data_IF_178926333610
#
_entry.id   IF_178926333610
#
_cell.length_a   1.000
_cell.length_b   1.000
_cell.length_c   1.000
_cell.angle_alpha   90.00
_cell.angle_beta   90.00
_cell.angle_gamma   90.00
#
_symmetry.space_group_name_H-M   'P 1'
#
loop_
_entity.id
_entity.type
_entity.pdbx_description
1 polymer ?
#
# COMPACT_ATOMS: atom_id res chain seq x y z
N UNK A 1 -8.60 28.86 -21.62
CA UNK A 1 -8.63 27.79 -20.63
C UNK A 1 -9.57 26.44 -21.43
N UNK A 2 -9.13 26.13 -22.06
CA UNK A 2 -8.89 25.01 -22.78
C UNK A 2 -8.87 23.58 -21.90
N UNK A 3 -9.86 22.93 -21.08
CA UNK A 3 -9.94 21.67 -20.30
C UNK A 3 -10.53 20.48 -21.72
N UNK A 4 -9.02 19.93 -22.05
CA UNK A 4 -9.07 18.62 -23.02
C UNK A 4 -9.40 17.36 -21.72
N UNK A 5 -10.94 17.39 -21.43
CA UNK A 5 -11.33 16.07 -21.17
C UNK A 5 -10.75 14.96 -22.00
N UNK A 6 -9.73 14.24 -22.02
CA UNK A 6 -9.47 13.38 -22.30
C UNK A 6 -10.30 11.81 -21.63
N UNK A 7 -11.35 11.69 -22.18
CA UNK A 7 -12.15 10.73 -21.79
C UNK A 7 -11.45 9.24 -22.93
N UNK A 8 -10.87 8.83 -21.84
CA UNK A 8 -10.37 7.84 -22.09
C UNK A 8 -11.62 6.72 -22.31
N UNK A 9 -12.14 6.27 -23.10
CA UNK A 9 -13.52 5.61 -23.20
C UNK A 9 -13.14 4.34 -22.22
N UNK A 10 -14.44 4.42 -21.20
CA UNK A 10 -14.03 3.09 -20.47
C UNK A 10 -14.10 1.91 -21.31
N UNK A 11 -13.39 1.09 -21.46
CA UNK A 11 -13.46 -0.02 -21.80
C UNK A 11 -14.32 -0.75 -21.05
N UNK A 12 -15.63 -1.26 -21.41
CA UNK A 12 -16.84 -2.20 -20.79
C UNK A 12 -15.83 -2.85 -20.58
N UNK A 13 -15.69 -3.47 -19.33
CA UNK A 13 -15.51 -4.81 -18.38
C UNK A 13 -15.71 -5.74 -19.14
N UNK A 14 -14.93 -6.13 -20.06
CA UNK A 14 -15.45 -7.36 -20.83
C UNK A 14 -15.60 -8.38 -19.55
N UNK A 15 -16.64 -8.86 -19.69
CA UNK A 15 -17.14 -10.30 -18.43
C UNK A 15 -15.87 -11.34 -18.80
N UNK A 16 -15.25 -11.66 -17.73
CA UNK A 16 -14.54 -12.50 -18.07
C UNK A 16 -15.02 -13.68 -19.12
N UNK A 17 -14.28 -14.13 -20.28
CA UNK A 17 -14.58 -15.61 -20.78
C UNK A 17 -14.43 -16.28 -20.02
N UNK A 18 -15.28 -17.69 -19.49
CA UNK A 18 -15.09 -19.07 -18.65
C UNK A 18 -14.07 -19.76 -19.15
N UNK A 19 -12.53 -19.06 -19.59
CA UNK A 19 -11.60 -19.75 -19.24
C UNK A 19 -10.34 -19.32 -18.40
N UNK A 20 -10.87 -18.49 -17.28
CA UNK A 20 -10.04 -18.07 -16.22
C UNK A 20 -9.57 -19.43 -15.43
N UNK A 21 -10.28 -20.17 -15.60
CA UNK A 21 -9.61 -21.50 -14.82
C UNK A 21 -8.60 -22.58 -15.23
N UNK A 22 -8.61 -22.22 -16.71
CA UNK A 22 -7.86 -23.25 -18.01
C UNK A 22 -6.65 -22.40 -17.79
N UNK A 23 -7.02 -21.00 -17.71
CA UNK A 23 -5.13 -19.92 -17.55
C UNK A 23 -4.62 -20.36 -16.40
N UNK A 24 -5.28 -20.09 -15.21
CA UNK A 24 -4.64 -20.98 -14.11
C UNK A 24 -3.78 -21.09 -13.99
N UNK A 25 -4.74 -22.55 -14.80
CA UNK A 25 -4.11 -24.58 -14.63
C UNK A 25 -2.75 -24.44 -15.92
N UNK A 26 -2.94 -23.73 -16.90
CA UNK A 26 -1.53 -23.62 -18.37
C UNK A 26 -1.04 -22.97 -17.44
N UNK A 27 -1.16 -21.95 -16.55
CA UNK A 27 0.00 -21.07 -16.34
C UNK A 27 0.72 -21.43 -15.16
N UNK A 28 -0.06 -22.59 -14.42
CA UNK A 28 0.54 -23.85 -12.94
C UNK A 28 0.48 -22.14 -12.20
N UNK A 29 0.25 -21.44 -11.99
CA UNK A 29 0.30 -20.67 -11.08
C UNK A 29 -0.93 -19.85 -10.63
N UNK A 30 -1.54 -20.00 -9.29
CA UNK A 30 -2.92 -18.96 -8.99
C UNK A 30 -2.13 -18.34 -7.76
N UNK A 31 -2.76 -16.72 -8.74
CA UNK A 31 -2.04 -15.61 -8.01
C UNK A 31 -3.38 -14.65 -7.14
N UNK A 32 -3.53 -14.91 -5.38
CA UNK A 32 -4.33 -14.44 -4.96
C UNK A 32 -3.97 -13.34 -4.13
N UNK A 33 -5.14 -12.25 -4.02
CA UNK A 33 -5.00 -11.08 -3.39
C UNK A 33 -5.68 -11.01 -1.89
N UNK A 34 -4.41 -10.50 -1.16
CA UNK A 34 -5.21 -10.69 0.70
C UNK A 34 -4.60 -9.31 1.03
N UNK A 35 -4.77 -8.64 2.37
CA UNK A 35 -4.72 -7.49 3.22
C UNK A 35 -4.36 -8.55 4.64
N UNK A 36 -3.26 -8.85 4.57
CA UNK A 36 -2.63 -10.40 5.89
C UNK A 36 -1.95 -8.70 7.14
N UNK A 37 -3.49 -8.16 7.89
CA UNK A 37 -3.42 -7.66 8.57
C UNK A 37 -4.51 -7.97 9.64
N UNK A 38 -5.54 -8.89 9.35
CA UNK A 38 -6.32 -9.51 10.01
C UNK A 38 -6.40 -11.14 10.35
N UNK A 39 -5.81 -11.21 11.75
CA UNK A 39 -5.80 -12.82 12.41
C UNK A 39 -7.31 -12.47 13.19
N UNK A 40 -7.43 -14.24 12.79
CA UNK A 40 -6.95 -15.32 12.56
C UNK A 40 -6.99 -15.90 10.92
N UNK A 41 -7.68 -15.02 10.34
CA UNK A 41 -8.10 -15.15 9.14
C UNK A 41 -6.62 -15.40 7.85
N UNK A 42 -6.10 -14.14 7.79
CA UNK A 42 -4.96 -14.23 7.46
C UNK A 42 -3.66 -12.74 7.60
N UNK A 43 -2.49 -13.42 7.95
CA UNK A 43 -1.60 -12.66 9.03
C UNK A 43 -0.32 -13.35 8.55
N UNK A 44 0.98 -12.70 9.06
CA UNK A 44 2.26 -13.04 8.33
C UNK A 44 3.07 -13.66 9.82
N UNK A 45 3.18 -14.03 10.12
CA UNK A 45 4.54 -15.29 10.60
C UNK A 45 5.64 -14.82 9.81
N UNK A 46 6.82 -15.14 11.02
CA UNK A 46 8.21 -15.27 10.86
C UNK A 46 8.55 -17.06 11.35
N UNK A 47 9.04 -17.93 10.21
CA UNK A 47 9.49 -19.08 10.25
C UNK A 47 10.59 -19.25 9.06
N UNK A 48 12.00 -19.55 9.53
CA UNK A 48 13.15 -19.77 9.09
C UNK A 48 13.86 -18.73 8.55
N UNK A 49 13.06 -17.43 9.39
CA UNK A 49 14.15 -16.19 8.42
C UNK A 49 13.28 -15.43 7.30
N UNK A 50 12.36 -16.10 6.71
CA UNK A 50 11.40 -15.83 5.62
C UNK A 50 9.96 -15.51 6.33
N UNK A 51 9.44 -14.73 5.70
CA UNK A 51 7.77 -14.14 5.61
C UNK A 51 6.58 -15.16 4.97
N UNK A 52 6.16 -15.54 6.09
CA UNK A 52 5.24 -16.73 5.53
C UNK A 52 3.61 -16.39 5.84
N UNK A 53 2.79 -16.39 4.94
CA UNK A 53 1.11 -15.92 5.19
C UNK A 53 0.21 -16.95 5.45
N UNK A 54 0.26 -16.76 6.33
CA UNK A 54 -0.80 -17.79 7.52
C UNK A 54 -1.69 -17.87 8.20
N UNK A 55 -3.17 -18.19 8.60
CA UNK A 55 -4.42 -18.17 8.87
C UNK A 55 -5.47 -18.98 8.03
N UNK A 56 -6.59 -18.90 8.84
CA UNK A 56 -7.95 -19.52 7.89
C UNK A 56 -7.76 -19.13 6.90
N UNK A 57 -7.55 -18.10 6.00
CA UNK A 57 -8.20 -17.47 4.66
C UNK A 57 -6.69 -18.01 3.75
N UNK A 58 -5.31 -18.42 4.30
CA UNK A 58 -4.32 -18.88 3.80
C UNK A 58 -4.16 -20.75 3.26
N UNK A 59 -4.84 -21.08 4.72
CA UNK A 59 -5.14 -22.59 4.42
C UNK A 59 -6.02 -23.06 3.38
N UNK A 60 -7.22 -21.86 3.23
CA UNK A 60 -8.49 -22.61 2.19
C UNK A 60 -7.84 -22.17 0.89
N UNK A 61 -6.96 -20.93 0.40
CA UNK A 61 -6.31 -20.91 -0.66
C UNK A 61 -5.67 -21.81 -0.94
N UNK A 62 -4.16 -22.35 -0.13
CA UNK A 62 -3.57 -23.58 -0.17
C UNK A 62 -4.30 -24.62 -1.04
N UNK A 63 -5.73 -24.82 0.04
CA UNK A 63 -6.48 -26.05 -0.60
C UNK A 63 -7.31 -25.91 -1.91
N UNK A 64 -6.80 -24.94 -1.84
CA UNK A 64 -7.94 -24.39 -3.34
C UNK A 64 -6.68 -24.79 -4.52
N UNK A 65 -5.59 -24.13 -4.00
CA UNK A 65 -4.77 -24.54 -5.45
C UNK A 65 -4.10 -25.82 -5.20
N UNK A 66 -3.83 -26.22 -4.20
CA UNK A 66 -3.41 -28.08 -4.33
C UNK A 66 -4.75 -28.35 -5.41
N UNK A 67 -6.13 -28.29 -5.03
CA UNK A 67 -7.03 -28.62 -5.72
C UNK A 67 -6.85 -28.56 -7.33
N UNK A 68 -6.52 -27.31 -7.45
CA UNK A 68 -6.61 -27.32 -8.45
C UNK A 68 -4.88 -27.58 -9.76
N UNK A 69 -3.77 -28.38 -8.78
CA UNK A 69 -2.53 -28.46 -9.21
C UNK A 69 -1.72 -27.48 -9.34
N UNK A 70 -1.77 -26.51 -8.63
CA UNK A 70 -0.68 -25.59 -9.13
C UNK A 70 -0.54 -24.45 -7.93
N UNK A 71 0.87 -24.24 -8.25
CA UNK A 71 1.81 -23.13 -6.81
C UNK A 71 0.65 -21.44 -6.61
N UNK A 72 0.60 -21.88 -5.50
CA UNK A 72 -0.09 -20.84 -4.93
C UNK A 72 1.31 -19.65 -4.75
N UNK A 73 0.41 -18.31 -5.17
CA UNK A 73 1.09 -17.09 -5.60
C UNK A 73 0.60 -15.98 -4.52
N UNK A 74 1.30 -15.60 -3.17
CA UNK A 74 0.36 -14.42 -2.56
C UNK A 74 0.91 -13.07 -2.87
N UNK A 75 -0.35 -11.87 -3.08
CA UNK A 75 0.13 -10.64 -2.99
C UNK A 75 -0.93 -10.23 -1.98
N UNK A 76 -0.08 -9.65 -1.16
CA UNK A 76 -0.55 -8.93 -0.08
C UNK A 76 -0.93 -6.96 -0.21
N UNK A 77 -1.57 -6.96 -0.05
CA UNK A 77 -2.05 -4.70 -0.31
C UNK A 77 -3.11 -4.45 0.75
N UNK A 78 -3.21 -3.29 0.63
CA UNK A 78 -4.26 -2.82 1.44
C UNK A 78 -5.32 -3.46 0.91
N UNK A 79 -6.83 -3.56 1.94
CA UNK A 79 -8.32 -3.99 1.73
C UNK A 79 -9.07 -3.36 0.25
N UNK A 80 -8.82 -2.24 0.86
CA UNK A 80 -9.24 -1.38 -0.40
C UNK A 80 -9.11 -1.19 -1.35
N UNK A 81 -7.98 -1.68 -1.68
CA UNK A 81 -6.90 -2.12 -2.87
C UNK A 81 -7.58 -3.17 -3.89
N UNK A 82 -7.99 -4.42 -2.71
CA UNK A 82 -8.10 -6.07 -3.39
C UNK A 82 -9.05 -5.69 -4.74
N UNK A 83 -10.42 -5.66 -4.40
CA UNK A 83 -11.06 -5.66 -5.65
C UNK A 83 -10.78 -4.63 -6.94
N UNK A 84 -10.18 -3.87 -7.21
CA UNK A 84 -9.38 -2.97 -7.66
C UNK A 84 -8.72 -3.75 -8.83
N UNK A 85 -7.75 -4.60 -7.99
CA UNK A 85 -6.78 -5.70 -8.49
C UNK A 85 -7.62 -7.21 -8.80
N UNK A 86 -8.45 -7.09 -8.15
CA UNK A 86 -9.12 -8.52 -9.18
C UNK A 86 -9.54 -7.39 -10.77
N UNK A 87 -10.32 -6.75 -10.39
CA UNK A 87 -11.12 -6.07 -11.78
C UNK A 87 -9.85 -5.86 -13.11
N UNK A 88 -8.79 -5.51 -12.42
CA UNK A 88 -7.55 -4.85 -13.61
C UNK A 88 -6.74 -6.33 -13.90
N UNK A 89 -7.02 -7.79 -13.23
CA UNK A 89 -6.78 -8.85 -13.33
C UNK A 89 -4.93 -8.91 -13.01
N UNK A 90 -4.90 -8.43 -11.86
CA UNK A 90 -3.72 -8.58 -10.95
C UNK A 90 -3.38 -9.57 -10.29
N UNK A 91 -4.72 -10.16 -10.04
CA UNK A 91 -4.75 -10.79 -9.10
C UNK A 91 -5.93 -12.37 -9.57
N UNK A 92 -5.89 -13.46 -9.27
CA UNK A 92 -6.79 -14.28 -9.75
C UNK A 92 -8.14 -14.71 -9.13
N UNK A 93 -7.78 -14.13 -7.80
CA UNK A 93 -9.22 -14.01 -7.03
C UNK A 93 -8.53 -13.67 -5.81
N UNK A 94 -9.84 -12.92 -4.92
CA UNK A 94 -8.93 -12.32 -3.32
C UNK A 94 -9.94 -13.12 -2.17
N UNK A 95 -9.25 -13.61 -1.42
CA UNK A 95 -9.66 -14.09 -0.40
C UNK A 95 -8.64 -13.18 1.21
N UNK A 96 -9.64 -12.70 1.83
CA UNK A 96 -9.40 -11.48 2.86
C UNK A 96 -10.54 -11.22 3.88
N UNK A 97 -11.23 -12.11 4.38
CA UNK A 97 -12.55 -12.45 5.18
C UNK A 97 -13.57 -11.71 4.69
N UNK A 98 -13.40 -11.31 2.80
CA UNK A 98 -14.74 -10.69 2.03
C UNK A 98 -16.07 -10.59 2.30
N UNK A 99 -16.73 -10.08 3.21
CA UNK A 99 -18.20 -10.04 2.74
C UNK A 99 -18.60 -9.57 1.15
N UNK A 100 -19.79 -10.56 0.97
CA UNK A 100 -19.93 -10.78 -0.54
C UNK A 100 -21.35 -9.86 -0.75
N UNK A 101 -21.61 -8.48 -0.21
CA UNK A 101 -22.59 -7.37 -0.14
C UNK A 101 -23.45 -7.01 -1.59
N UNK A 102 -24.39 -6.65 -1.58
CA UNK A 102 -24.96 -6.87 -2.73
C UNK A 102 -23.77 -5.37 -3.87
N UNK A 103 -23.60 -4.35 -3.12
CA UNK A 103 -22.75 -3.63 -3.81
C UNK A 103 -21.40 -4.35 -4.46
N UNK A 104 -20.70 -4.78 -4.18
CA UNK A 104 -19.45 -6.04 -4.32
C UNK A 104 -19.83 -6.65 -5.52
N UNK A 105 -21.10 -7.55 -5.53
CA UNK A 105 -21.69 -8.69 -6.44
C UNK A 105 -21.93 -7.99 -7.73
N UNK A 106 -22.19 -6.78 -7.47
CA UNK A 106 -22.53 -5.78 -9.12
C UNK A 106 -20.72 -5.98 -9.95
N UNK A 107 -19.53 -5.04 -9.22
CA UNK A 107 -18.69 -5.56 -9.50
C UNK A 107 -17.89 -6.64 -9.91
N UNK A 108 -18.31 -8.09 -8.96
CA UNK A 108 -17.36 -9.23 -8.92
C UNK A 108 -18.00 -10.18 -8.46
N UNK A 109 -17.79 -11.77 -9.21
CA UNK A 109 -18.57 -12.66 -8.70
C UNK A 109 -18.00 -13.27 -7.00
N UNK A 110 -18.82 -14.20 -6.62
CA UNK A 110 -18.26 -14.35 -5.16
C UNK A 110 -18.83 -16.14 -5.16
N UNK A 111 -17.86 -16.70 -4.61
CA UNK A 111 -17.65 -17.93 -4.21
C UNK A 111 -18.87 -18.50 -3.08
N UNK A 112 -19.79 -19.57 -2.65
CA UNK A 112 -20.57 -19.74 -0.98
C UNK A 112 -19.49 -19.17 0.07
N UNK A 113 -20.31 -18.55 1.06
CA UNK A 113 -20.04 -18.44 2.23
C UNK A 113 -19.08 -19.27 3.15
N UNK A 114 -17.50 -19.33 2.97
CA UNK A 114 -16.78 -20.15 3.69
C UNK A 114 -16.54 -20.15 5.44
N UNK A 115 -16.85 -19.39 6.26
CA UNK A 115 -16.81 -19.02 7.23
C UNK A 115 -18.01 -17.53 7.32
N UNK A 116 -18.50 -17.99 8.73
CA UNK A 116 -19.63 -16.97 9.26
C UNK A 116 -18.99 -16.69 10.72
N UNK A 117 -18.57 -15.46 10.88
CA UNK A 117 -18.12 -14.51 11.42
C UNK A 117 -19.21 -13.26 11.96
N UNK A 118 -19.32 -13.09 13.41
CA UNK A 118 -20.82 -11.99 14.05
C UNK A 118 -19.90 -10.87 13.99
N UNK A 119 -20.55 -9.85 13.95
CA UNK A 119 -19.61 -8.57 14.13
C UNK A 119 -19.42 -7.90 15.79
N UNK A 120 -18.37 -7.52 15.67
CA UNK A 120 -18.26 -7.22 17.28
C UNK A 120 -16.94 -5.87 17.27
N UNK A 121 -17.39 -5.28 18.39
CA UNK A 121 -16.39 -4.28 18.86
C UNK A 121 -15.17 -4.79 20.11
N UNK A 122 -13.78 -3.63 19.70
CA UNK A 122 -12.76 -3.98 20.25
C UNK A 122 -12.99 -2.57 21.14
N UNK A 123 -12.53 -2.71 22.40
CA UNK A 123 -12.69 -1.33 23.59
C UNK A 123 -11.80 -1.90 24.57
N UNK A 124 -11.20 -0.13 24.54
CA UNK A 124 -10.17 -0.56 26.30
C UNK A 124 -10.40 -1.33 27.23
N UNK A 125 -9.83 -2.04 28.01
CA UNK A 125 -10.98 -2.26 28.98
C UNK A 125 -11.11 -1.58 30.12
N UNK A 126 -10.73 -0.49 29.82
CA UNK A 126 -11.21 0.99 31.13
C UNK A 126 -12.65 1.48 30.64
N UNK A 127 -12.76 0.72 29.89
CA UNK A 127 -13.80 1.53 29.04
C UNK A 127 -15.06 0.15 29.32
N UNK A 128 -14.83 -0.65 29.94
CA UNK A 128 -16.08 -2.33 29.78
C UNK A 128 -17.09 -2.04 30.84
N UNK A 129 -17.02 -1.42 31.92
CA UNK A 129 -18.01 -0.59 32.28
C UNK A 129 -19.28 0.36 31.90
N UNK A 130 -18.76 1.38 31.16
CA UNK A 130 -19.57 1.89 30.00
C UNK A 130 -20.12 1.54 29.03
N UNK A 131 -19.43 0.70 28.12
CA UNK A 131 -19.61 0.32 26.47
C UNK A 131 -20.12 -1.00 26.99
N UNK A 132 -21.35 -1.51 26.73
CA UNK A 132 -22.23 -2.79 27.16
C UNK A 132 -23.28 -3.09 25.63
N UNK A 133 -23.66 -2.06 24.88
CA UNK A 133 -24.22 -2.67 23.88
C UNK A 133 -24.45 -1.26 22.88
N UNK A 134 -24.65 -1.70 22.01
CA UNK A 134 -24.95 -0.01 20.58
C UNK A 134 -25.27 0.92 21.30
N UNK A 135 -26.36 1.02 21.86
CA UNK A 135 -26.69 2.38 22.70
C UNK A 135 -25.88 3.10 23.48
N UNK A 136 -24.66 1.89 24.21
CA UNK A 136 -23.79 2.75 24.71
C UNK A 136 -23.14 3.68 24.51
N UNK A 137 -23.17 3.29 23.12
CA UNK A 137 -22.00 4.63 22.23
C UNK A 137 -22.63 5.51 21.94
N UNK A 138 -23.75 6.28 22.48
CA UNK A 138 -24.28 7.52 21.28
C UNK A 138 -22.90 8.59 21.93
N UNK A 139 -23.30 9.27 21.33
CA UNK A 139 -21.74 10.56 20.80
C UNK A 139 -20.28 10.43 21.10
N UNK A 140 -20.04 9.20 20.58
CA UNK A 140 -18.84 8.64 20.50
C UNK A 140 -18.15 8.44 19.17
N UNK A 141 -16.78 8.42 19.39
CA UNK A 141 -16.25 7.97 18.35
C UNK A 141 -15.39 6.70 17.44
N UNK A 142 -16.39 5.91 16.55
CA UNK A 142 -16.23 4.52 16.37
C UNK A 142 -15.54 4.42 15.29
N UNK A 143 -14.31 3.15 15.37
CA UNK A 143 -12.92 3.16 14.12
C UNK A 143 -13.62 1.79 13.95
N UNK A 144 -13.17 2.21 11.83
CA UNK A 144 -14.02 1.04 11.24
C UNK A 144 -12.70 0.81 10.38
N UNK A 145 -12.56 -0.05 9.77
CA UNK A 145 -11.66 -0.57 8.42
C UNK A 145 -12.06 0.14 6.88
N UNK A 146 -11.57 0.93 5.99
CA UNK A 146 -12.27 1.41 5.75
C UNK A 146 -12.60 0.87 4.34
N UNK A 147 -13.68 0.58 3.76
CA UNK A 147 -14.22 -0.33 2.18
C UNK A 147 -14.59 -1.49 3.07
N UNK A 148 -15.04 -1.54 4.66
CA UNK A 148 -14.95 -3.01 5.32
C UNK A 148 -16.50 -3.06 5.53
N UNK A 149 -17.04 -4.08 5.68
CA UNK A 149 -18.70 -4.01 6.12
C UNK A 149 -19.31 -3.23 7.58
N UNK A 150 -18.02 -3.56 8.35
CA UNK A 150 -18.05 -2.57 9.55
C UNK A 150 -18.19 -1.54 9.29
N UNK A 151 -17.42 -0.67 8.85
CA UNK A 151 -17.46 0.62 8.37
C UNK A 151 -19.02 1.04 8.01
N UNK A 152 -19.56 0.07 6.85
CA UNK A 152 -20.84 0.82 6.41
C UNK A 152 -21.92 0.20 7.41
N UNK A 153 -21.59 -0.35 8.55
CA UNK A 153 -22.50 -1.41 9.72
C UNK A 153 -22.83 0.32 10.46
N UNK A 154 -21.40 0.67 11.33
CA UNK A 154 -21.48 1.62 11.52
C UNK A 154 -22.05 2.67 11.30
N UNK A 155 -21.93 3.55 10.31
CA UNK A 155 -22.35 4.69 9.22
C UNK A 155 -23.90 4.38 9.40
N UNK A 156 -24.57 3.70 9.07
CA UNK A 156 -25.85 3.06 9.10
C UNK A 156 -26.37 2.70 9.88
N UNK A 157 -26.12 1.95 11.12
CA UNK A 157 -26.47 2.26 12.41
C UNK A 157 -26.48 2.64 13.81
N UNK A 158 -25.51 3.63 13.52
CA UNK A 158 -25.12 4.49 14.66
C UNK A 158 -24.75 6.12 14.12
N UNK A 159 -25.48 6.06 13.86
CA UNK A 159 -25.81 7.44 13.23
C UNK A 159 -25.46 8.96 14.00
N UNK A 160 -25.69 8.84 15.36
CA UNK A 160 -24.92 9.71 16.47
C UNK A 160 -23.60 9.49 17.22
N UNK A 161 -23.41 8.98 16.14
CA UNK A 161 -21.68 8.62 16.22
C UNK A 161 -20.83 8.90 15.31
N UNK A 162 -19.84 9.59 15.83
CA UNK A 162 -18.61 9.84 14.51
C UNK A 162 -18.00 8.85 14.00
N UNK A 163 -17.81 8.44 12.78
CA UNK A 163 -17.14 7.45 12.47
C UNK A 163 -15.37 7.29 11.72
N UNK A 164 -14.35 6.91 12.11
CA UNK A 164 -12.98 7.09 11.77
C UNK A 164 -13.02 6.35 10.63
N UNK A 165 -12.48 6.51 9.80
CA UNK A 165 -12.10 5.15 8.20
C UNK A 165 -10.24 5.16 8.96
N UNK A 166 -9.88 4.36 8.88
CA UNK A 166 -8.49 3.94 8.89
C UNK A 166 -7.92 2.87 7.73
N UNK A 167 -7.13 2.66 7.00
CA UNK A 167 -6.71 1.64 5.58
C UNK A 167 -6.54 0.10 6.64
N UNK A 168 -5.77 0.46 7.68
CA UNK A 168 -4.91 -0.64 8.45
C UNK A 168 -5.27 -1.00 9.79
N UNK A 169 -6.06 -2.15 10.08
CA UNK A 169 -6.65 -2.89 11.15
C UNK A 169 -5.62 -2.37 12.79
N UNK A 170 -4.42 -2.29 12.34
CA UNK A 170 -3.69 -1.89 13.75
C UNK A 170 -3.61 -0.57 14.24
N UNK A 171 -3.28 0.34 13.46
CA UNK A 171 -3.86 1.46 12.94
C UNK A 171 -5.00 2.31 14.28
N UNK A 172 -6.58 1.46 14.12
CA UNK A 172 -7.44 1.62 14.45
C UNK A 172 -7.20 1.13 15.94
N UNK A 173 -6.41 -0.20 16.25
CA UNK A 173 -6.07 -0.73 17.55
C UNK A 173 -5.42 0.68 17.78
N UNK A 174 -4.51 0.77 17.64
CA UNK A 174 -3.53 2.05 18.28
C UNK A 174 -4.37 3.01 18.65
N UNK A 175 -5.09 3.78 17.44
CA UNK A 175 -6.91 4.82 17.78
C UNK A 175 -6.99 4.56 19.21
N UNK A 176 -7.56 3.61 19.14
CA UNK A 176 -8.14 2.51 20.27
C UNK A 176 -7.45 3.04 21.57
N UNK A 177 -6.39 2.59 21.55
CA UNK A 177 -5.24 2.83 22.90
C UNK A 177 -4.84 3.79 23.36
N UNK A 178 -4.91 4.67 22.44
CA UNK A 178 -4.47 6.32 22.68
C UNK A 178 -5.41 7.21 22.85
N UNK A 179 -7.16 6.69 22.93
CA UNK A 179 -8.31 7.29 22.86
C UNK A 179 -8.97 8.33 21.86
N UNK A 180 -8.06 7.80 20.76
CA UNK A 180 -8.86 8.51 19.56
C UNK A 180 -9.88 8.36 19.09
N UNK A 181 -10.34 6.94 19.52
CA UNK A 181 -11.55 6.33 19.33
C UNK A 181 -11.68 5.09 20.63
N UNK A 182 -13.02 5.17 20.65
CA UNK A 182 -13.62 4.87 21.69
C UNK A 182 -14.00 3.02 22.04
N UNK A 183 -14.38 2.68 20.84
CA UNK A 183 -14.41 1.60 19.71
C UNK A 183 -13.83 1.08 18.35
N UNK A 184 -13.32 -0.12 18.05
CA UNK A 184 -13.18 -0.74 16.79
C UNK A 184 -14.38 -1.51 16.64
N UNK A 185 -14.84 -1.17 15.45
CA UNK A 185 -15.64 -2.64 14.90
C UNK A 185 -15.04 -3.46 14.12
N UNK A 186 -14.90 -4.64 14.08
CA UNK A 186 -14.55 -5.85 13.79
C UNK A 186 -14.86 -6.98 13.10
N UNK A 187 -14.29 -8.36 12.62
CA UNK A 187 -15.09 -9.21 13.28
C UNK A 187 -14.95 -9.74 14.39
N UNK A 188 -16.03 -10.97 14.75
CA UNK A 188 -15.59 -11.64 16.29
C UNK A 188 -14.50 -12.08 16.36
N UNK A 189 -14.04 -13.12 15.69
CA UNK A 189 -12.43 -13.77 15.68
C UNK A 189 -11.35 -13.06 15.66
N UNK A 190 -11.84 -11.89 14.98
CA UNK A 190 -9.98 -10.66 14.92
C UNK A 190 -10.40 -9.89 16.54
N UNK A 191 -11.36 -9.57 17.03
CA UNK A 191 -11.67 -8.73 18.13
C UNK A 191 -11.33 -9.98 19.02
N UNK A 192 -11.31 -11.03 19.34
CA UNK A 192 -10.97 -11.93 20.25
C UNK A 192 -9.55 -12.77 19.81
N UNK A 193 -8.95 -12.35 18.89
CA UNK A 193 -7.44 -12.03 18.50
C UNK A 193 -7.00 -11.53 19.18
N UNK A 194 -6.88 -9.81 19.36
CA UNK A 194 -6.67 -8.60 19.29
C UNK A 194 -6.52 -8.81 20.95
N UNK A 195 -8.30 -8.78 21.63
CA UNK A 195 -8.33 -9.23 23.01
C UNK A 195 -7.54 -10.04 23.67
N UNK A 196 -7.07 -11.04 23.02
CA UNK A 196 -6.02 -12.18 23.95
C UNK A 196 -5.12 -12.04 23.99
N UNK A 197 -4.40 -11.10 22.57
CA UNK A 197 -3.07 -11.01 22.56
C UNK A 197 -2.27 -9.32 23.09
N UNK A 198 -3.43 -8.93 23.87
CA UNK A 198 -3.39 -7.39 24.71
C UNK A 198 -4.17 -7.16 25.65
N UNK A 199 -4.15 -7.71 26.97
CA UNK A 199 -4.25 -7.57 28.18
C UNK A 199 -5.17 -6.02 28.57
N UNK A 200 -4.63 -5.30 27.62
CA UNK A 200 -5.15 -3.78 27.74
C UNK A 200 -6.91 -3.68 27.06
N UNK A 201 -7.22 -4.59 26.28
CA UNK A 201 -8.22 -4.76 25.37
C UNK A 201 -9.58 -5.59 25.73
N UNK A 202 -10.63 -5.13 25.85
CA UNK A 202 -11.84 -6.56 25.55
C UNK A 202 -12.15 -6.07 24.65
N UNK A 203 -13.11 -6.80 24.40
CA UNK A 203 -14.37 -7.54 23.40
C UNK A 203 -16.30 -7.25 23.99
N UNK A 204 -16.27 -6.64 23.28
CA UNK A 204 -17.76 -6.64 23.26
C UNK A 204 -18.96 -6.81 21.88
N UNK A 205 -20.38 -7.73 22.03
CA UNK A 205 -20.83 -7.90 21.46
C UNK A 205 -21.88 -6.62 21.31
N UNK A 206 -21.82 -5.95 20.04
CA UNK A 206 -22.51 -4.86 20.10
C UNK A 206 -24.21 -5.15 19.64
N UNK A 207 -24.23 -6.48 18.93
CA UNK A 207 -25.44 -7.29 18.15
C UNK A 207 -26.18 -5.89 17.50
N UNK A 208 -24.83 -6.07 16.18
CA UNK A 208 -25.49 -4.98 14.78
C UNK A 208 -26.46 -6.69 14.54
N UNK A 209 -27.35 -5.59 13.73
CA UNK A 209 -28.41 -6.26 12.85
C UNK A 209 -27.61 -6.26 11.41
N UNK A 210 -27.38 -7.39 10.82
CA UNK A 210 -26.34 -7.90 9.78
C UNK A 210 -27.58 -8.64 8.93
N UNK A 211 -27.94 -8.30 7.57
CA UNK A 211 -28.60 -9.20 7.08
C UNK A 211 -27.84 -10.63 6.41
N UNK A 212 -28.45 -11.81 6.99
CA UNK A 212 -28.14 -13.42 7.17
C UNK A 212 -27.58 -13.63 5.50
N UNK A 213 -27.90 -12.59 4.27
CA UNK A 213 -27.46 -13.11 3.21
C UNK A 213 -25.86 -11.77 2.64
N UNK A 214 -25.76 -11.18 3.68
CA UNK A 214 -24.58 -10.45 3.60
C UNK A 214 -23.76 -10.74 4.61
N UNK A 215 -23.82 -11.66 5.28
CA UNK A 215 -23.05 -12.01 6.63
C UNK A 215 -22.40 -13.09 6.16
N UNK A 216 -21.10 -13.40 6.65
CA UNK A 216 -19.51 -14.24 6.30
C UNK A 216 -18.76 -13.93 5.23
N UNK A 217 -17.89 -14.31 5.31
CA UNK A 217 -16.78 -14.69 4.14
C UNK A 217 -17.05 -15.14 3.04
N UNK A 218 -16.46 -14.51 2.01
CA UNK A 218 -16.83 -15.61 0.37
C UNK A 218 -15.11 -15.18 -0.27
N UNK A 219 -15.00 -15.87 -1.30
CA UNK A 219 -13.92 -15.83 -2.02
C UNK A 219 -14.33 -14.80 -3.69
N UNK A 220 -13.97 -13.60 -3.69
CA UNK A 220 -14.41 -13.15 -4.71
C UNK A 220 -13.21 -13.46 -6.03
N UNK A 221 -14.19 -13.25 -7.66
CA UNK A 221 -13.57 -13.80 -8.41
C UNK A 221 -13.80 -12.82 -9.53
N UNK A 222 -13.35 -12.80 -10.65
CA UNK A 222 -13.52 -11.51 -11.95
C UNK A 222 -14.87 -11.70 -12.06
N UNK A 223 -15.73 -11.19 -12.60
CA UNK A 223 -17.01 -10.46 -12.77
C UNK A 223 -17.25 -11.79 -14.03
N UNK A 224 -18.23 -12.68 -14.15
CA UNK A 224 -18.23 -13.82 -15.21
C UNK A 224 -17.77 -15.00 -14.89
N UNK A 225 -16.69 -15.20 -13.70
CA UNK A 225 -15.89 -16.14 -13.64
C UNK A 225 -16.48 -17.67 -12.61
N UNK A 226 -17.73 -17.49 -14.22
CA UNK A 226 -18.26 -19.14 -13.54
C UNK A 226 -17.45 -20.21 -13.23
N UNK A 227 -16.58 -20.79 -13.90
CA UNK A 227 -15.52 -21.93 -13.73
C UNK A 227 -15.01 -21.79 -12.91
N UNK A 228 -14.13 -20.47 -11.84
CA UNK A 228 -13.12 -20.36 -10.77
C UNK A 228 -14.32 -20.80 -9.45
N UNK A 229 -15.19 -19.76 -9.68
CA UNK A 229 -16.57 -19.79 -8.95
C UNK A 229 -16.71 -21.59 -8.47
N UNK A 230 -17.27 -22.25 -9.75
CA UNK A 230 -17.80 -23.59 -9.14
C UNK A 230 -16.73 -24.42 -8.57
N UNK A 231 -15.30 -24.33 -8.83
CA UNK A 231 -13.96 -24.97 -8.95
C UNK A 231 -14.14 -24.61 -7.08
N UNK A 232 -13.84 -23.57 -6.82
CA UNK A 232 -14.05 -22.74 -5.41
C UNK A 232 -15.16 -23.22 -4.62
N UNK A 233 -16.17 -23.42 -4.98
CA UNK A 233 -17.05 -23.96 -4.42
C UNK A 233 -17.15 -25.60 -4.19
N UNK A 234 -16.37 -26.16 -4.83
CA UNK A 234 -16.30 -27.73 -4.60
C UNK A 234 -15.40 -27.99 -3.50
N UNK A 235 -14.30 -26.83 -3.37
CA UNK A 235 -13.37 -27.03 -2.70
C UNK A 235 -13.96 -26.58 -1.54
N UNK A 236 -14.48 -25.64 -1.41
CA UNK A 236 -15.53 -24.96 -0.37
C UNK A 236 -16.46 -26.09 0.23
N UNK A 237 -17.10 -26.73 0.00
CA UNK A 237 -17.97 -28.11 0.06
C UNK A 237 -17.10 -29.22 0.86
N UNK A 238 -15.65 -29.71 0.56
CA UNK A 238 -15.20 -30.78 0.97
C UNK A 238 -14.50 -30.16 1.92
N UNK A 239 -14.13 -28.56 2.38
CA UNK A 239 -13.59 -28.20 3.73
C UNK A 239 -14.81 -28.45 4.68
N UNK A 240 -16.12 -28.00 4.52
CA UNK A 240 -17.31 -28.03 5.06
C UNK A 240 -17.00 -29.13 5.64
N UNK A 241 -17.83 -30.64 4.41
CA UNK A 241 -17.95 -31.81 4.72
C UNK A 241 -16.84 -32.39 5.71
N UNK A 242 -15.53 -31.93 5.75
CA UNK A 242 -15.02 -32.72 6.53
C UNK A 242 -14.82 -31.60 7.53
N UNK A 243 -15.45 -30.59 7.82
CA UNK A 243 -15.30 -29.17 9.21
C UNK A 243 -13.62 -29.02 9.45
N UNK A 244 -12.90 -28.98 8.29
CA UNK A 244 -11.59 -28.18 8.45
C UNK A 244 -11.39 -27.18 9.14
N UNK A 245 -11.93 -26.28 8.76
CA UNK A 245 -12.28 -25.34 9.42
C UNK A 245 -12.39 -25.14 10.57
N UNK A 246 -12.92 -25.84 11.57
CA UNK A 246 -13.17 -25.59 12.89
C UNK A 246 -12.17 -26.90 13.83
N UNK A 247 -11.53 -28.02 13.15
CA UNK A 247 -10.69 -28.75 13.61
C UNK A 247 -9.43 -28.72 13.54
N UNK A 248 -9.04 -27.60 12.19
CA UNK A 248 -7.70 -27.55 11.82
C UNK A 248 -7.52 -25.93 11.66
N UNK A 249 -8.20 -25.41 10.73
CA UNK A 249 -7.35 -24.27 9.99
C UNK A 249 -7.62 -22.77 10.99
N UNK A 250 -8.67 -23.07 11.98
CA UNK A 250 -8.91 -21.90 13.02
C UNK A 250 -7.85 -22.55 14.51
N UNK A 251 -7.68 -23.60 14.73
CA UNK A 251 -7.00 -24.25 15.70
C UNK A 251 -5.12 -24.13 15.56
N UNK A 252 -5.22 -24.14 14.34
CA UNK A 252 -3.27 -24.05 13.26
C UNK A 252 -2.69 -22.64 13.30
N UNK A 253 -3.94 -21.51 12.66
CA UNK A 253 -3.95 -19.91 13.11
C UNK A 253 -4.05 -19.61 14.38
N UNK A 254 -4.54 -20.15 15.56
CA UNK A 254 -4.26 -20.24 17.49
C UNK A 254 -2.92 -20.53 17.37
N UNK A 255 -2.62 -21.55 16.39
CA UNK A 255 -1.11 -21.64 17.16
C UNK A 255 -0.05 -21.00 17.13
N UNK A 256 -0.08 -20.09 15.78
CA UNK A 256 0.71 -19.39 15.18
C UNK A 256 0.71 -18.12 16.00
N UNK A 257 -0.59 -17.59 16.70
CA UNK A 257 -0.78 -16.79 16.79
C UNK A 257 -0.15 -16.72 18.94
N UNK A 258 -0.78 -17.97 19.12
CA UNK A 258 0.62 -18.31 20.43
C UNK A 258 2.00 -18.64 20.30
N UNK A 259 2.45 -19.03 19.64
CA UNK A 259 3.89 -19.34 19.93
C UNK A 259 4.53 -17.86 19.48
N UNK A 260 4.08 -16.81 19.13
CA UNK A 260 4.32 -15.65 19.07
C UNK A 260 4.25 -14.38 20.69
N UNK A 261 4.19 -15.22 21.45
CA UNK A 261 4.14 -14.20 22.73
C UNK A 261 4.55 -14.30 24.05
N UNK A 262 5.68 -15.43 24.11
CA UNK A 262 6.84 -16.00 25.07
C UNK A 262 8.23 -15.88 24.60
N UNK A 263 8.53 -15.92 23.71
CA UNK A 263 10.11 -15.13 23.27
C UNK A 263 10.62 -13.93 22.51
N UNK A 264 9.25 -13.45 22.28
CA UNK A 264 9.45 -12.39 20.98
C UNK A 264 10.42 -11.05 21.76
N UNK A 265 11.45 -10.82 21.82
CA UNK A 265 12.50 -9.82 21.83
C UNK A 265 12.25 -9.33 20.14
N UNK A 266 12.15 -7.86 20.19
CA UNK A 266 12.10 -7.14 18.77
C UNK A 266 13.36 -7.21 17.76
N UNK A 267 14.42 -8.01 18.97
CA UNK A 267 15.81 -8.01 17.59
C UNK A 267 15.35 -9.12 16.73
N UNK A 268 14.23 -10.17 17.22
CA UNK A 268 13.95 -11.23 16.23
C UNK A 268 13.28 -11.17 15.12
N UNK A 269 12.60 -9.63 15.04
CA UNK A 269 12.25 -9.10 13.66
C UNK A 269 13.20 -8.20 12.79
N UNK A 270 14.53 -8.30 13.08
CA UNK A 270 15.22 -6.88 13.02
C UNK A 270 15.72 -7.34 11.27
N UNK A 271 15.70 -8.96 10.73
CA UNK A 271 15.76 -8.86 9.19
C UNK A 271 14.64 -8.50 8.18
N UNK A 272 12.96 -7.87 9.07
CA UNK A 272 12.33 -7.31 7.97
C UNK A 272 12.76 -5.84 7.73
N UNK A 273 13.44 -5.00 9.00
CA UNK A 273 14.24 -4.14 9.19
C UNK A 273 15.28 -4.16 7.83
N UNK A 274 15.92 -4.82 7.76
CA UNK A 274 17.01 -5.02 7.23
C UNK A 274 16.78 -5.11 5.82
N UNK A 275 15.71 -6.50 5.75
CA UNK A 275 14.88 -6.20 4.09
C UNK A 275 14.40 -4.66 4.18
N UNK A 276 13.68 -4.36 4.65
CA UNK A 276 12.98 -2.97 4.39
C UNK A 276 13.93 -2.48 3.86
N UNK A 277 15.30 -1.51 4.49
CA UNK A 277 16.14 -0.54 4.42
C UNK A 277 16.68 -1.11 2.75
N UNK A 278 16.76 -2.49 2.80
CA UNK A 278 17.57 -2.84 1.33
C UNK A 278 16.61 -2.23 -0.17
N UNK A 279 15.15 -2.45 0.00
CA UNK A 279 14.39 -2.36 -0.97
C UNK A 279 13.97 -0.74 -1.18
N UNK A 280 13.75 -0.43 0.34
CA UNK A 280 14.00 0.94 0.29
C UNK A 280 15.07 1.71 -0.61
N UNK A 281 16.03 1.31 -0.46
CA UNK A 281 17.38 2.36 -0.91
C UNK A 281 17.60 2.24 -2.30
N UNK A 282 17.01 0.29 -2.96
CA UNK A 282 17.12 0.31 -4.20
C UNK A 282 16.00 0.98 -4.75
N UNK A 283 14.76 1.10 -4.36
CA UNK A 283 14.28 1.75 -5.20
C UNK A 283 14.55 3.61 -5.80
N UNK A 284 14.92 4.00 -4.25
CA UNK A 284 15.51 5.39 -4.06
C UNK A 284 16.12 5.21 -5.32
N UNK A 285 17.56 4.52 -4.92
CA UNK A 285 18.68 4.74 -5.54
C UNK A 285 17.96 4.39 -7.46
N UNK A 286 18.00 3.74 -7.46
CA UNK A 286 17.27 3.26 -9.04
C UNK A 286 15.92 4.52 -9.30
N UNK A 287 15.34 5.11 -8.94
CA UNK A 287 14.19 6.15 -9.25
C UNK A 287 15.24 7.42 -8.96
N UNK A 288 16.18 7.74 -8.36
CA UNK A 288 16.90 9.18 -8.64
C UNK A 288 17.55 8.98 -9.69
N UNK A 289 18.27 7.82 -10.59
CA UNK A 289 19.24 7.57 -11.38
C UNK A 289 18.32 7.74 -12.40
N UNK A 290 16.96 7.24 -13.02
CA UNK A 290 16.14 7.47 -13.96
C UNK A 290 15.76 8.75 -13.53
N UNK A 291 15.10 8.89 -12.85
CA UNK A 291 14.66 10.47 -12.59
C UNK A 291 15.67 11.82 -13.06
N UNK A 292 17.04 11.62 -12.22
CA UNK A 292 18.06 12.33 -12.63
C UNK A 292 18.29 12.57 -14.47
N UNK A 293 18.40 11.43 -15.25
CA UNK A 293 18.33 11.43 -16.62
C UNK A 293 17.30 12.19 -17.28
N UNK A 294 15.96 11.56 -16.50
CA UNK A 294 14.51 12.27 -17.07
C UNK A 294 14.67 13.46 -16.91
N UNK A 295 15.19 13.73 -15.57
CA UNK A 295 14.78 15.22 -15.42
C UNK A 295 15.60 16.56 -16.45
N UNK A 296 16.75 16.08 -16.55
CA UNK A 296 18.03 16.70 -17.40
C UNK A 296 17.16 17.12 -18.44
N UNK A 297 16.65 15.76 -19.49
CA UNK A 297 15.95 15.92 -20.76
C UNK A 297 14.81 16.93 -20.44
N UNK A 298 14.21 16.76 -19.11
CA UNK A 298 12.81 17.90 -19.20
C UNK A 298 12.77 19.02 -19.20
N UNK A 299 14.39 19.27 -18.21
CA UNK A 299 15.26 20.50 -18.14
C UNK A 299 15.14 21.21 -19.41
N UNK A 300 15.91 20.73 -19.99
CA UNK A 300 16.54 21.40 -21.43
C UNK A 300 15.40 21.71 -22.51
N UNK A 301 14.34 20.13 -22.48
CA UNK A 301 13.16 20.85 -23.22
C UNK A 301 12.22 22.37 -22.82
N UNK A 302 12.07 22.17 -21.60
CA UNK A 302 11.59 23.59 -20.65
C UNK A 302 12.50 24.85 -21.15
N UNK A 303 13.44 24.91 -20.87
CA UNK A 303 14.55 25.89 -21.46
C UNK A 303 14.63 26.05 -22.72
N UNK A 304 14.34 25.30 -23.63
CA UNK A 304 14.41 25.46 -25.19
C UNK A 304 13.21 26.70 -25.53
N UNK A 305 14.41 27.22 -26.96
CA UNK A 305 12.91 28.13 -27.64
C UNK A 305 12.22 27.43 -28.61
N UNK A 306 11.87 26.50 -28.49
CA UNK A 306 11.08 25.52 -29.18
C UNK A 306 9.81 25.48 -28.24
N UNK A 307 8.92 26.30 -28.33
CA UNK A 307 7.56 26.30 -27.96
C UNK A 307 6.95 25.12 -27.71
N UNK A 308 7.00 23.90 -28.91
CA UNK A 308 6.33 22.47 -28.43
C UNK A 308 7.09 22.04 -26.96
N UNK A 309 8.48 21.87 -27.37
CA UNK A 309 9.37 21.15 -26.29
C UNK A 309 8.74 21.99 -25.05
N UNK A 310 9.19 23.32 -24.86
CA UNK A 310 8.41 24.01 -23.62
C UNK A 310 7.44 23.62 -23.41
N UNK A 311 6.17 23.44 -24.04
CA UNK A 311 5.04 23.26 -23.70
C UNK A 311 4.93 21.79 -23.10
N UNK A 312 4.81 20.80 -23.60
CA UNK A 312 5.15 19.57 -23.58
C UNK A 312 6.23 19.30 -21.89
N UNK A 313 7.22 19.55 -21.96
CA UNK A 313 7.74 20.25 -20.88
C UNK A 313 6.73 20.76 -19.77
N UNK A 314 6.95 21.77 -19.60
CA UNK A 314 5.26 22.46 -18.61
C UNK A 314 4.37 21.69 -18.38
N UNK A 315 3.75 21.65 -19.14
CA UNK A 315 2.68 20.16 -19.04
C UNK A 315 2.83 19.23 -18.03
N UNK A 316 3.67 18.59 -18.76
CA UNK A 316 4.49 16.73 -17.56
C UNK A 316 5.11 17.60 -16.39
N UNK A 317 5.60 18.44 -16.05
CA UNK A 317 6.47 18.89 -14.72
C UNK A 317 5.14 19.66 -13.87
N UNK A 318 4.23 20.66 -14.42
CA UNK A 318 3.08 20.82 -13.61
C UNK A 318 2.18 19.93 -13.44
N UNK A 319 1.74 18.57 -14.19
CA UNK A 319 0.85 17.60 -13.75
C UNK A 319 1.33 16.74 -12.48
N UNK A 320 2.75 16.21 -12.91
CA UNK A 320 3.37 15.33 -11.84
C UNK A 320 3.34 16.45 -10.84
N UNK A 321 3.84 17.86 -10.15
CA UNK A 321 4.22 18.00 -9.07
C UNK A 321 2.68 18.72 -8.44
N UNK A 322 1.98 18.38 -9.44
CA UNK A 322 0.33 19.42 -8.83
C UNK A 322 -0.93 17.73 -8.79
N UNK A 323 0.15 16.40 -8.31
CA UNK A 323 -0.70 15.10 -8.20
C UNK A 323 -0.01 14.54 -7.32
N UNK A 324 -0.44 13.98 -6.27
CA UNK A 324 0.09 13.02 -5.04
C UNK A 324 0.44 11.82 -5.43
N UNK A 325 1.95 12.04 -4.78
CA UNK A 325 2.75 10.46 -5.47
C UNK A 325 2.06 9.30 -5.36
N UNK A 326 1.28 9.09 -4.31
CA UNK A 326 0.15 7.90 -3.99
C UNK A 326 -0.48 7.65 -4.95
N UNK A 327 -1.00 8.62 -5.59
CA UNK A 327 -1.97 8.43 -6.88
C UNK A 327 -1.15 8.11 -7.96
N UNK A 328 0.07 8.62 -8.16
CA UNK A 328 0.88 8.44 -9.34
C UNK A 328 1.02 6.70 -9.28
N UNK A 329 1.20 6.16 -8.12
CA UNK A 329 1.48 4.77 -8.04
C UNK A 329 0.79 4.10 -7.88
N UNK A 330 -0.59 4.39 -7.79
CA UNK A 330 -1.35 3.84 -8.30
C UNK A 330 -2.08 3.64 -9.31
N UNK A 331 -1.86 4.87 -9.99
CA UNK A 331 -2.17 4.72 -11.26
C UNK A 331 -1.57 4.11 -12.37
N UNK A 332 0.32 4.10 -12.27
CA UNK A 332 0.90 3.52 -12.84
C UNK A 332 0.79 1.76 -12.77
N UNK A 333 0.46 0.96 -11.21
CA UNK A 333 0.29 -0.22 -10.93
C UNK A 333 -1.01 -0.56 -11.53
N UNK A 334 -2.14 0.22 -11.37
CA UNK A 334 -3.44 -0.20 -12.00
C UNK A 334 -3.95 0.36 -13.07
N UNK A 335 -3.50 1.48 -13.54
CA UNK A 335 -4.44 1.94 -14.20
C UNK A 335 -3.28 1.64 -15.51
N UNK A 336 -2.08 1.96 -16.03
CA UNK A 336 -1.57 1.38 -16.64
C UNK A 336 -0.99 -0.46 -17.12
N UNK A 337 -1.45 -0.63 -16.11
CA UNK A 337 -1.50 -2.35 -16.04
C UNK A 337 -2.61 -3.13 -16.03
N UNK A 338 -3.44 -2.31 -17.34
CA UNK A 338 -4.50 -2.93 -18.16
C UNK A 338 -4.00 -2.96 -20.04
N UNK A 339 -2.85 -2.04 -19.88
CA UNK A 339 -1.75 -2.17 -21.30
C UNK A 339 -0.76 -3.06 -21.30
N UNK A 340 -0.55 -2.95 -20.08
CA UNK A 340 1.01 -3.78 -19.72
C UNK A 340 0.79 -5.38 -18.96
N UNK A 341 -0.06 -5.71 -19.16
CA UNK A 341 -0.55 -7.25 -18.49
C UNK A 341 1.12 -7.87 -18.13
N UNK A 342 0.75 -7.93 -16.05
CA UNK A 342 1.54 -8.42 -15.41
C UNK A 342 2.78 -7.29 -15.00
N UNK A 343 3.00 -6.34 -14.95
CA UNK A 343 3.92 -5.26 -14.66
C UNK A 343 4.16 -5.71 -12.92
N UNK A 344 5.40 -6.58 -12.66
CA UNK A 344 5.40 -6.13 -11.28
C UNK A 344 5.22 -5.16 -10.40
N UNK A 345 4.82 -5.06 -9.09
CA UNK A 345 4.49 -4.28 -8.28
C UNK A 345 5.51 -3.15 -7.86
N UNK A 346 6.87 -3.76 -7.71
CA UNK A 346 8.44 -3.20 -7.26
C UNK A 346 8.78 -2.20 -8.78
N UNK A 347 8.61 -2.70 -9.98
CA UNK A 347 8.77 -2.07 -10.82
C UNK A 347 7.94 -0.75 -11.38
N UNK A 348 6.17 -1.17 -11.07
CA UNK A 348 5.56 0.42 -10.63
C UNK A 348 5.53 1.05 -9.78
N UNK A 349 6.09 0.99 -9.03
CA UNK A 349 6.68 1.40 -7.80
C UNK A 349 7.79 2.52 -7.84
N UNK A 350 9.27 1.90 -8.59
CA UNK A 350 10.27 2.46 -9.56
C UNK A 350 10.03 3.45 -10.76
N UNK A 351 8.82 3.40 -11.26
CA UNK A 351 8.78 3.69 -12.47
C UNK A 351 7.85 4.94 -11.74
N UNK A 352 6.56 4.62 -10.88
CA UNK A 352 5.78 6.42 -10.57
C UNK A 352 6.78 6.47 -10.14
N UNK A 353 7.66 6.75 -8.87
CA UNK A 353 8.70 7.45 -8.08
C UNK A 353 9.95 8.06 -9.16
N UNK A 354 10.14 7.19 -10.39
CA UNK A 354 11.32 8.04 -11.11
C UNK A 354 10.53 8.78 -12.06
N UNK A 355 9.07 8.70 -12.35
CA UNK A 355 8.47 9.83 -13.01
C UNK A 355 8.57 11.50 -12.70
N UNK A 356 8.18 10.76 -10.99
CA UNK A 356 7.81 12.02 -10.18
C UNK A 356 9.48 13.01 -9.57
N UNK A 357 10.41 11.87 -9.60
CA UNK A 357 11.59 12.76 -9.30
C UNK A 357 11.98 13.62 -10.92
N UNK A 358 11.31 12.53 -11.84
CA UNK A 358 11.87 13.42 -12.94
C UNK A 358 11.69 14.80 -13.29
N UNK A 359 10.00 15.76 -12.48
CA UNK A 359 9.57 16.60 -12.50
C UNK A 359 10.35 17.78 -11.53
N UNK A 360 10.77 16.91 -10.03
CA UNK A 360 11.29 17.93 -9.48
C UNK A 360 12.62 18.12 -9.74
N UNK A 361 13.72 16.95 -10.53
CA UNK A 361 14.77 17.28 -10.75
C UNK A 361 14.62 18.10 -12.20
N UNK A 362 13.78 18.46 -12.65
CA UNK A 362 13.65 19.16 -13.91
C UNK A 362 13.90 20.73 -13.63
N UNK A 363 12.47 20.50 -12.39
CA UNK A 363 12.34 22.32 -11.82
C UNK A 363 13.87 22.67 -11.00
N UNK A 364 14.53 21.90 -9.99
CA UNK A 364 15.39 22.12 -9.77
C UNK A 364 16.74 22.86 -10.80
N UNK A 365 17.01 21.71 -11.74
CA UNK A 365 17.93 22.25 -12.64
C UNK A 365 17.31 23.41 -13.55
N UNK A 366 16.39 23.39 -13.37
CA UNK A 366 15.88 25.12 -14.28
C UNK A 366 16.32 26.18 -13.19
N UNK A 367 15.50 26.11 -12.12
CA UNK A 367 15.96 26.83 -10.38
C UNK A 367 16.97 27.41 -10.97
N UNK A 368 17.83 26.72 -10.34
CA UNK A 368 19.64 26.33 -10.24
C UNK A 368 19.69 27.53 -11.76
N UNK A 369 19.55 27.31 -12.97
CA UNK A 369 19.75 28.00 -14.08
C UNK A 369 19.70 29.28 -13.89
N UNK A 370 18.47 29.70 -13.28
CA UNK A 370 17.38 31.03 -13.18
C UNK A 370 17.71 31.93 -12.57
N UNK A 371 18.47 31.29 -11.03
CA UNK A 371 18.95 31.65 -9.79
C UNK A 371 20.57 32.53 -10.17
N UNK A 372 20.97 32.22 -11.39
CA UNK A 372 21.94 33.26 -11.66
C UNK A 372 21.55 34.81 -12.74
N UNK A 373 21.95 35.56 -11.54
CA UNK A 373 21.34 37.25 -12.26
C UNK A 373 21.84 37.50 -13.26
N UNK A 374 21.12 37.96 -14.28
CA UNK A 374 21.29 38.06 -15.56
C UNK A 374 22.40 39.23 -15.60
N UNK A 375 22.75 40.11 -14.98
CA UNK A 375 23.97 40.96 -15.03
C UNK A 375 25.15 40.10 -15.58
N UNK A 376 25.33 38.79 -15.29
CA UNK A 376 26.51 37.44 -15.59
C UNK A 376 26.28 37.26 -17.23
N UNK A 377 25.22 37.36 -17.70
CA UNK A 377 24.72 37.13 -18.83
C UNK A 377 25.19 38.18 -20.14
N UNK A 378 24.97 39.26 -19.18
CA UNK A 378 24.93 41.24 -19.63
C UNK A 378 27.10 41.33 -19.90
N UNK A 379 27.74 41.02 -18.95
CA UNK A 379 28.61 41.08 -18.58
C UNK A 379 29.58 39.99 -20.07
N UNK A 380 29.23 39.04 -19.47
CA UNK A 380 29.53 37.78 -20.56
C UNK A 380 29.63 37.88 -22.33
N UNK A 381 28.45 39.29 -22.29
CA UNK A 381 28.16 39.19 -23.80
C UNK A 381 28.82 40.62 -23.80
N UNK A 382 28.96 41.15 -23.43
CA UNK A 382 29.90 42.67 -23.30
C UNK A 382 31.79 42.34 -23.45
N UNK A 383 32.01 40.68 -23.51
CA UNK A 383 32.85 40.66 -23.13
C UNK A 383 33.22 39.95 -24.82
N UNK A 384 32.54 40.19 -25.57
CA UNK A 384 32.47 38.90 -26.96
C UNK A 384 31.84 37.57 -26.79
N UNK A 385 31.89 37.01 -26.08
CA UNK A 385 30.87 35.58 -25.32
C UNK A 385 29.77 35.38 -26.47
N UNK A 386 29.62 34.39 -27.36
CA UNK A 386 28.27 33.82 -27.75
C UNK A 386 27.49 33.07 -26.82
N UNK A 387 26.43 32.83 -26.60
CA UNK A 387 25.45 32.78 -25.98
C UNK A 387 25.63 31.56 -25.68
N UNK A 388 26.01 30.29 -26.68
CA UNK A 388 26.89 28.91 -25.87
C UNK A 388 27.59 29.13 -25.30
N UNK A 389 28.58 30.03 -25.70
CA UNK A 389 30.05 30.10 -24.37
C UNK A 389 29.68 30.75 -23.24
N UNK A 390 28.57 31.53 -23.32
CA UNK A 390 28.12 32.21 -21.48
C UNK A 390 27.67 31.43 -21.09
N UNK A 391 26.83 30.30 -21.74
CA UNK A 391 26.25 29.48 -21.13
C UNK A 391 26.97 28.19 -20.78
N UNK A 392 27.80 27.85 -21.15
CA UNK A 392 28.73 26.61 -20.98
C UNK A 392 30.19 27.02 -20.00
N UNK A 393 30.36 28.26 -19.88
CA UNK A 393 31.49 28.79 -19.41
C UNK A 393 31.17 30.10 -17.99
N UNK A 394 30.06 30.56 -18.29
CA UNK A 394 29.89 31.18 -17.48
C UNK A 394 28.73 30.85 -16.43
N UNK A 395 27.53 30.47 -17.11
CA UNK A 395 25.90 30.17 -16.43
C UNK A 395 26.12 28.72 -16.00
N UNK A 396 26.50 27.64 -16.61
CA UNK A 396 26.17 26.44 -15.92
C UNK A 396 27.52 25.83 -14.98
N UNK A 397 28.57 26.48 -14.85
CA UNK A 397 29.59 26.47 -13.74
C UNK A 397 28.68 26.88 -12.52
N UNK A 398 28.28 27.54 -12.59
CA UNK A 398 27.48 28.99 -11.37
C UNK A 398 26.58 28.19 -11.16
N UNK A 399 25.48 27.81 -11.93
CA UNK A 399 24.24 26.89 -11.92
C UNK A 399 24.48 25.39 -10.99
N UNK A 400 25.23 24.48 -11.08
CA UNK A 400 25.63 23.64 -11.31
C UNK A 400 26.06 23.54 -9.11
N UNK A 401 26.84 24.81 -8.76
CA UNK A 401 27.24 24.81 -6.82
C UNK A 401 25.50 25.05 -6.57
N UNK A 402 24.35 26.06 -7.27
CA UNK A 402 23.11 26.10 -6.77
C UNK A 402 21.84 24.89 -7.06
N UNK A 403 22.40 24.24 -8.02
CA UNK A 403 22.02 23.09 -8.02
C UNK A 403 22.08 21.70 -7.47
N UNK A 404 23.68 21.12 -6.69
CA UNK A 404 24.01 20.26 -6.13
C UNK A 404 23.23 20.01 -4.94
N UNK A 405 22.88 21.23 -4.17
CA UNK A 405 22.42 21.02 -2.41
C UNK A 405 20.91 21.04 -2.89
N UNK A 406 20.25 21.56 -3.64
CA UNK A 406 18.73 20.72 -3.90
C UNK A 406 18.84 19.71 -4.41
N UNK A 407 19.92 18.96 -5.07
CA UNK A 407 19.59 17.55 -5.49
C UNK A 407 19.59 17.02 -4.39
N UNK A 408 20.54 17.23 -3.87
CA UNK A 408 21.25 16.36 -2.35
C UNK A 408 19.81 16.32 -1.16
N UNK A 409 19.40 17.48 -0.81
CA UNK A 409 17.56 17.68 -0.93
C UNK A 409 16.90 16.63 -1.31
N UNK A 410 16.40 16.54 -2.48
CA UNK A 410 15.79 15.88 -3.52
C UNK A 410 15.89 14.35 -2.92
N UNK A 411 17.34 13.70 -2.93
CA UNK A 411 17.13 12.70 -2.94
C UNK A 411 17.16 11.37 -1.54
N UNK A 412 16.98 12.95 -0.53
CA UNK A 412 16.80 12.66 0.49
C UNK A 412 15.39 12.61 1.49
N UNK A 413 14.58 13.13 0.67
CA UNK A 413 13.28 13.04 0.15
C UNK A 413 12.42 12.00 -0.21
N UNK A 414 13.18 11.65 -1.43
CA UNK A 414 13.20 11.03 -1.98
C UNK A 414 12.70 9.42 -1.29
N UNK A 415 13.97 9.30 -0.39
CA UNK A 415 13.56 7.80 0.47
C UNK A 415 12.36 7.96 1.16
N UNK A 416 12.06 9.10 2.07
CA UNK A 416 11.13 8.69 2.76
C UNK A 416 10.10 8.94 1.67
N UNK A 417 9.85 9.41 0.40
CA UNK A 417 8.66 9.43 -0.48
C UNK A 417 8.34 7.76 -0.51
N UNK A 418 9.90 7.42 -1.03
CA UNK A 418 9.31 5.96 -1.55
C UNK A 418 8.53 5.28 -0.79
N UNK A 419 8.36 5.76 0.66
CA UNK A 419 7.61 4.48 1.70
C UNK A 419 6.38 4.09 0.57
N UNK A 420 5.64 5.40 0.05
CA UNK A 420 3.99 5.34 -0.54
C UNK A 420 3.96 4.15 -0.97
N UNK A 421 4.74 3.18 -1.91
CA UNK A 421 4.75 2.02 -2.48
C UNK A 421 4.05 0.99 -1.55
N UNK A 422 4.52 1.03 -0.23
CA UNK A 422 3.84 -0.02 0.31
C UNK A 422 2.15 -0.40 0.36
N UNK A 423 1.73 0.73 0.02
CA UNK A 423 0.06 0.45 -0.65
C UNK A 423 0.27 -0.31 -1.43
N UNK A 424 0.76 -0.83 -2.66
CA UNK A 424 0.51 -1.75 -4.01
C UNK A 424 1.21 -2.82 -3.26
N UNK A 425 1.66 -3.42 -1.87
CA UNK A 425 2.24 -3.86 -1.81
C UNK A 425 3.86 -4.46 -1.80
N UNK A 426 4.30 -3.49 -2.29
CA UNK A 426 5.86 -3.49 -2.51
C UNK A 426 6.56 -3.76 -1.16
N UNK A 427 8.00 -4.18 -1.10
CA UNK A 427 8.43 -4.79 0.24
C UNK A 427 9.14 -3.29 0.64
N UNK A 428 8.98 -2.23 1.02
CA UNK A 428 9.90 -1.30 1.50
C UNK A 428 9.18 -1.41 3.72
N UNK A 429 10.66 -0.31 3.74
CA UNK A 429 10.67 -0.06 5.42
C UNK A 429 9.26 -0.20 5.96
N UNK A 430 8.04 0.69 5.44
CA UNK A 430 6.64 1.03 6.03
C UNK A 430 6.24 -0.35 6.00
N UNK A 431 6.30 -1.38 4.45
CA UNK A 431 5.72 -2.41 4.32
C UNK A 431 5.76 -3.47 5.39
N UNK A 432 7.37 -2.88 6.31
CA UNK A 432 7.87 -4.58 6.84
C UNK A 432 7.87 -4.18 8.18
N UNK A 433 7.65 -2.60 8.42
CA UNK A 433 7.55 -2.43 10.14
C UNK A 433 5.45 -2.96 10.00
N UNK A 434 5.13 -2.47 9.47
CA UNK A 434 3.85 -3.14 9.04
C UNK A 434 3.75 -4.55 9.37
N UNK A 435 4.60 -5.72 8.34
CA UNK A 435 4.15 -7.05 8.91
C UNK A 435 4.75 -7.24 10.53
N UNK A 436 5.49 -6.67 11.05
CA UNK A 436 5.98 -6.56 12.61
C UNK A 436 5.13 -6.16 13.47
N UNK A 437 4.47 -5.11 13.24
CA UNK A 437 2.89 -5.03 13.71
C UNK A 437 1.89 -6.15 13.91
N UNK A 438 1.41 -6.31 12.90
CA UNK A 438 1.13 -7.39 12.47
C UNK A 438 0.97 -9.07 13.13
N UNK A 439 2.41 -9.40 12.94
CA UNK A 439 2.91 -10.19 13.79
C UNK A 439 3.14 -9.94 15.17
N UNK A 440 3.49 -9.32 15.85
CA UNK A 440 3.81 -8.79 17.23
C UNK A 440 2.62 -8.46 18.02
N UNK A 441 1.36 -7.92 17.52
CA UNK A 441 -0.06 -7.27 17.71
C UNK A 441 0.75 -6.14 18.36
N UNK A 442 1.68 -5.48 18.77
CA UNK A 442 2.45 -3.89 18.88
C UNK A 442 2.29 -3.01 18.43
N UNK A 443 1.65 -2.25 18.68
CA UNK A 443 1.47 -0.90 17.50
C UNK A 443 2.71 -0.28 17.52
N UNK A 444 2.89 0.77 18.69
CA UNK A 444 3.62 1.74 18.61
C UNK A 444 5.43 1.37 18.39
N UNK A 445 5.66 -0.14 19.09
CA UNK A 445 7.19 -0.35 19.56
C UNK A 445 7.67 -0.30 18.18
N UNK A 446 6.83 -0.96 16.87
CA UNK A 446 7.42 -1.34 15.70
C UNK A 446 7.60 0.43 14.96
N UNK A 447 6.57 1.03 15.07
CA UNK A 447 7.01 2.69 14.67
C UNK A 447 8.17 3.19 14.54
N UNK A 448 8.53 3.22 16.33
CA UNK A 448 9.96 4.03 16.64
C UNK A 448 10.97 3.51 16.12
N UNK A 449 11.04 2.15 15.83
CA UNK A 449 12.08 2.04 15.63
C UNK A 449 12.50 2.32 13.97
N UNK A 450 11.28 2.16 13.11
CA UNK A 450 10.91 2.27 11.59
C UNK A 450 11.37 4.06 11.85
N UNK A 451 10.93 5.21 12.21
CA UNK A 451 11.17 6.43 12.81
C UNK A 451 12.70 6.18 13.38
N UNK A 452 13.72 5.91 13.90
CA UNK A 452 14.92 5.73 14.33
C UNK A 452 15.92 5.13 12.80
N UNK A 453 15.04 4.55 12.28
CA UNK A 453 16.12 4.15 10.91
C UNK A 453 15.51 4.85 10.07
N UNK A 454 14.75 5.57 9.68
CA UNK A 454 14.90 6.30 8.94
C UNK A 454 15.43 7.55 9.45
N UNK A 455 15.56 8.46 10.57
CA UNK A 455 16.61 8.90 10.82
C UNK A 455 17.57 8.65 10.52
N UNK A 456 18.50 7.44 11.20
CA UNK A 456 19.80 6.88 10.49
C UNK A 456 19.89 6.79 8.99
N UNK A 457 19.40 6.51 8.64
CA UNK A 457 19.56 6.45 6.55
C UNK A 457 19.65 8.06 5.98
N UNK A 458 18.59 8.88 6.74
CA UNK A 458 18.45 10.45 6.25
C UNK A 458 19.33 10.94 6.53
N UNK A 459 19.66 10.95 8.33
CA UNK A 459 20.85 11.55 9.18
C UNK A 459 22.06 11.14 8.29
N UNK A 460 22.54 10.27 7.99
CA UNK A 460 23.59 9.61 7.75
C UNK A 460 23.92 10.60 6.10
N UNK A 461 23.23 10.29 5.56
CA UNK A 461 22.98 11.14 4.34
C UNK A 461 23.00 12.48 3.47
N UNK A 462 22.32 13.16 4.81
CA UNK A 462 22.44 14.43 4.76
C UNK A 462 24.04 14.50 5.19
N UNK A 463 24.45 14.16 6.45
CA UNK A 463 25.98 14.99 6.51
C UNK A 463 27.50 14.47 5.58
N UNK A 464 26.89 12.86 4.27
CA UNK A 464 27.69 12.85 3.64
C UNK A 464 27.28 14.07 2.53
N UNK A 465 26.12 14.56 2.39
CA UNK A 465 26.20 15.61 1.29
C UNK A 465 26.44 17.15 2.00
N UNK A 466 26.48 16.97 3.37
CA UNK A 466 26.57 18.23 3.90
C UNK A 466 28.63 18.60 3.29
N UNK A 467 29.19 17.20 3.59
CA UNK A 467 30.94 17.57 3.32
C UNK A 467 31.16 17.91 1.76
N UNK A 468 29.93 16.79 1.13
CA UNK A 468 30.22 17.67 -0.54
C UNK A 468 30.02 18.80 -0.71
N UNK A 469 28.61 19.41 -0.37
CA UNK A 469 28.22 20.56 -0.25
C UNK A 469 29.37 21.86 0.17
N UNK A 470 30.16 21.41 1.61
CA UNK A 470 31.52 22.39 2.34
C UNK A 470 32.46 22.13 0.77
N UNK A 471 32.73 21.57 0.43
CA UNK A 471 33.85 21.34 -0.71
C UNK A 471 33.61 22.30 -2.15
N UNK A 472 32.32 22.40 -2.39
CA UNK A 472 31.54 23.16 -3.45
C UNK A 472 31.86 24.50 -3.23
N UNK A 473 31.64 25.13 -1.82
CA UNK A 473 31.74 26.33 -1.41
C UNK A 473 33.47 27.03 -1.39
N UNK A 474 34.11 26.52 -1.30
CA UNK A 474 35.76 26.57 -1.66
C UNK A 474 36.10 26.22 -2.74
N UNK A 475 35.71 25.87 -3.88
CA UNK A 475 36.10 25.95 -5.17
C UNK A 475 35.24 26.64 -5.94
#
# INVERSE_FOLDING_TARGET
MFVFALFIPFQHVNAASDGNLQKVKDKGTLVVGTSADYPPYEFTVKEGGETKYVGLDMDIAKKFAADLGVKLVIKNMNFDSLLVALETHKVDMVISGMNPTLERQESVDFSKIYYRGKQFMLINKKDTARFKSIKSFKNQTIGAQTGSLQYTLVKQQMKNNEIKGLAKLNDLVIALQSGKVNAVAMEEATAKAFAKNNTGLKVINPQFKVDSSQTGSAIAFPKGDTSMVAAANSTINNIKKQNLINKEYIPNAGKYMAGNTNKNSMLNYWTYFAKGIEYTLLITVVSVFFGFVLGVFFALMRLSHNKFLHWLAVAYIEFVRGTPLMVQVMFVYFGIGTLIQSLPALIAGIIAVSLNSTAYVAEVIRSGIESIPTGQTEAARSLGLSQKLTYRYVIIPQALKNIWPALGNEFITLIKESSIVSIIGVTDLIYQMQLVQSATYKGVVPIFIAMVIYFIMTFSLSKVLGYFEGRMKHA
#
